data_IF_457985750265
#
_entry.id   IF_457985750265
#
_cell.length_a   1.000
_cell.length_b   1.000
_cell.length_c   1.000
_cell.angle_alpha   90.00
_cell.angle_beta   90.00
_cell.angle_gamma   90.00
#
_symmetry.space_group_name_H-M   'P 1'
#
loop_
_entity.id
_entity.type
_entity.pdbx_description
1 polymer ?
#
# COMPACT_ATOMS: atom_id res chain seq x y z
N UNK A 1 -23.88 20.52 -5.16
CA UNK A 1 -23.64 20.80 -4.25
C UNK A 1 -22.68 19.00 -3.85
N UNK A 2 -21.52 18.85 -3.52
CA UNK A 2 -20.86 17.61 -2.67
C UNK A 2 -21.57 17.40 -1.31
N UNK A 3 -21.78 15.85 -1.22
CA UNK A 3 -22.28 15.85 0.19
C UNK A 3 -20.89 16.27 1.12
N UNK A 4 -21.76 16.59 2.48
CA UNK A 4 -21.43 16.87 3.69
C UNK A 4 -19.90 15.50 4.06
N UNK A 5 -19.02 16.01 4.01
CA UNK A 5 -17.72 14.89 4.48
C UNK A 5 -16.84 15.20 5.34
N UNK A 6 -16.65 14.25 6.24
CA UNK A 6 -14.83 14.60 7.18
C UNK A 6 -14.21 14.16 6.22
N UNK A 7 -13.06 15.06 5.92
CA UNK A 7 -11.99 14.88 5.65
C UNK A 7 -10.58 14.30 6.14
N UNK A 8 -9.85 13.04 6.05
CA UNK A 8 -8.82 13.09 6.70
C UNK A 8 -8.13 13.59 5.32
N UNK A 9 -6.71 14.29 5.89
CA UNK A 9 -5.21 14.68 5.17
C UNK A 9 -3.80 13.62 4.99
N UNK A 10 -3.65 13.70 3.86
CA UNK A 10 -2.47 13.00 4.26
C UNK A 10 -2.02 12.32 2.82
N UNK A 11 -0.75 11.59 2.48
CA UNK A 11 0.03 11.31 1.61
C UNK A 11 -0.35 9.30 1.96
N UNK A 12 -0.87 9.09 2.85
CA UNK A 12 -1.12 7.22 2.94
C UNK A 12 -0.18 6.59 2.56
N UNK A 13 0.70 6.52 1.98
CA UNK A 13 1.75 5.83 1.45
C UNK A 13 2.00 4.41 2.55
N UNK A 14 1.79 3.40 2.18
CA UNK A 14 1.43 2.13 3.03
C UNK A 14 0.36 2.00 4.06
N UNK A 15 -0.79 3.18 4.07
CA UNK A 15 -1.59 2.96 4.88
C UNK A 15 -1.32 2.57 6.32
N UNK A 16 -0.38 3.00 7.04
CA UNK A 16 0.25 2.22 8.10
C UNK A 16 -0.41 2.62 9.67
N UNK A 17 0.28 2.09 10.26
CA UNK A 17 -0.65 2.96 11.94
C UNK A 17 -1.01 3.77 12.49
N UNK A 18 0.20 4.79 12.00
CA UNK A 18 -0.28 6.26 11.74
C UNK A 18 -1.07 6.93 11.20
N UNK A 19 -1.49 6.51 10.08
CA UNK A 19 -2.28 6.36 9.01
C UNK A 19 -3.65 6.02 9.69
N UNK A 20 -3.66 5.07 9.82
CA UNK A 20 -4.66 4.14 10.92
C UNK A 20 -5.13 5.49 11.82
N UNK A 21 -4.80 5.75 12.18
CA UNK A 21 -5.23 6.72 13.58
C UNK A 21 -6.29 7.81 12.82
N UNK A 22 -5.77 8.64 12.00
CA UNK A 22 -6.49 9.36 11.58
C UNK A 22 -7.73 8.92 10.94
N UNK A 23 -7.10 8.01 9.61
CA UNK A 23 -8.65 7.25 9.56
C UNK A 23 -9.81 6.80 10.41
N UNK A 24 -9.39 6.07 10.71
CA UNK A 24 -10.49 5.50 12.32
C UNK A 24 -10.77 6.74 12.90
N UNK A 25 -10.25 7.88 13.16
CA UNK A 25 -11.06 9.66 13.53
C UNK A 25 -11.64 10.00 12.89
N UNK A 26 -11.53 9.84 11.02
CA UNK A 26 -12.46 10.20 10.33
C UNK A 26 -13.67 9.49 9.85
N UNK A 27 -13.42 8.48 10.00
CA UNK A 27 -14.94 7.04 10.16
C UNK A 27 -15.74 7.56 11.54
N UNK A 28 -15.37 7.56 12.50
CA UNK A 28 -15.76 8.05 13.52
C UNK A 28 -16.56 9.04 13.84
N UNK A 29 -15.84 10.38 13.59
CA UNK A 29 -16.48 11.48 12.92
C UNK A 29 -17.69 11.67 12.24
N UNK A 30 -17.62 11.05 11.40
CA UNK A 30 -18.64 10.98 10.03
C UNK A 30 -20.04 10.35 10.20
N UNK A 31 -19.24 9.27 11.55
CA UNK A 31 -20.97 7.93 11.81
C UNK A 31 -21.21 9.34 13.01
N UNK A 32 -20.65 9.89 13.35
CA UNK A 32 -21.41 11.04 14.89
C UNK A 32 -21.84 12.04 14.26
N UNK A 33 -21.15 12.92 12.89
CA UNK A 33 -22.03 13.88 12.46
C UNK A 33 -22.94 13.45 11.41
N UNK A 34 -23.35 12.46 10.66
CA UNK A 34 -24.30 11.93 10.15
C UNK A 34 -23.97 11.64 8.32
N UNK A 35 -22.87 12.11 8.04
CA UNK A 35 -21.87 12.63 6.89
C UNK A 35 -21.49 10.97 6.44
N UNK A 36 -20.47 11.40 4.97
CA UNK A 36 -19.79 10.94 4.43
C UNK A 36 -18.30 10.76 5.13
N UNK A 37 -17.52 9.32 5.30
CA UNK A 37 -15.85 9.63 5.59
C UNK A 37 -15.55 9.65 4.05
N UNK A 38 -13.97 10.81 4.14
CA UNK A 38 -13.18 10.48 3.19
C UNK A 38 -11.85 11.15 3.60
N UNK A 39 -10.97 10.64 2.43
CA UNK A 39 -9.92 11.10 1.96
C UNK A 39 -9.59 12.12 0.81
N UNK A 40 -8.60 13.03 1.82
CA UNK A 40 -8.13 13.45 0.42
C UNK A 40 -6.40 13.20 0.43
N UNK A 41 -5.81 12.67 -0.65
CA UNK A 41 -4.81 12.43 -1.06
C UNK A 41 -4.03 12.66 -2.03
N UNK A 42 -3.27 12.49 -2.86
CA UNK A 42 -2.33 12.22 -4.08
C UNK A 42 -2.20 11.30 -5.02
N UNK A 43 -1.76 11.60 -6.35
CA UNK A 43 -1.76 10.60 -7.46
C UNK A 43 -0.53 10.24 -6.92
N UNK A 44 0.41 11.03 -6.77
CA UNK A 44 1.87 11.25 -7.35
C UNK A 44 2.27 11.68 -5.92
N UNK A 45 3.82 11.17 -5.40
CA UNK A 45 4.12 11.83 -4.38
C UNK A 45 4.63 13.24 -4.39
N UNK A 46 4.30 14.26 -3.62
CA UNK A 46 4.76 15.50 -3.51
C UNK A 46 5.99 16.03 -3.71
N UNK A 47 6.78 15.06 -2.71
CA UNK A 47 7.91 15.38 -2.98
C UNK A 47 8.99 14.59 -4.32
N UNK A 48 8.44 14.24 -4.97
CA UNK A 48 8.76 14.19 -6.36
C UNK A 48 8.69 14.59 -7.00
N UNK A 49 7.67 15.10 -7.19
CA UNK A 49 7.33 16.74 -8.27
C UNK A 49 8.56 17.93 -7.49
N UNK A 50 7.90 17.98 -6.47
CA UNK A 50 9.29 19.33 -5.94
C UNK A 50 11.05 18.89 -5.68
N UNK A 51 11.17 17.66 -5.91
CA UNK A 51 12.59 17.88 -5.90
C UNK A 51 12.72 17.25 -7.03
N UNK A 52 12.04 16.79 -7.97
CA UNK A 52 13.34 15.81 -9.08
C UNK A 52 13.03 14.09 -8.77
N UNK A 53 13.12 14.10 -7.07
CA UNK A 53 13.76 12.91 -7.11
C UNK A 53 12.83 11.54 -6.99
N UNK A 54 13.05 10.71 -7.74
CA UNK A 54 11.99 9.17 -7.58
C UNK A 54 12.08 8.87 -6.28
N UNK A 55 10.69 8.74 -5.51
CA UNK A 55 9.82 8.09 -4.78
C UNK A 55 9.47 7.15 -4.60
N UNK A 56 10.09 5.80 -4.27
CA UNK A 56 9.17 4.11 -4.54
C UNK A 56 8.58 4.15 -3.42
N UNK A 57 7.06 4.17 -3.92
CA UNK A 57 5.83 3.75 -2.94
C UNK A 57 5.26 2.73 -2.11
N UNK A 58 5.35 2.17 -1.36
CA UNK A 58 4.99 0.89 -0.75
C UNK A 58 4.14 0.33 -1.02
N UNK A 59 2.68 0.56 -1.47
CA UNK A 59 2.35 0.56 -2.02
C UNK A 59 1.11 1.40 -3.13
N UNK A 60 0.77 0.62 -4.49
CA UNK A 60 0.12 1.48 -5.82
C UNK A 60 -0.74 2.36 -4.97
N UNK A 61 -1.74 3.08 -6.05
CA UNK A 61 -2.88 4.21 -6.08
C UNK A 61 -3.97 2.88 -5.69
N UNK A 62 -4.22 1.97 -6.31
CA UNK A 62 -5.50 1.18 -6.66
C UNK A 62 -5.39 0.24 -4.97
N UNK A 63 -3.77 -0.06 -4.35
CA UNK A 63 -4.14 -0.87 -3.26
C UNK A 63 -3.84 0.35 -1.90
N UNK A 64 -3.39 1.56 -2.31
CA UNK A 64 -3.85 2.44 -0.99
C UNK A 64 -6.05 2.94 -0.75
N UNK A 65 -6.17 2.76 -1.97
CA UNK A 65 -7.76 2.71 -2.24
C UNK A 65 -8.10 1.84 -1.61
N UNK A 66 -8.04 0.24 -1.74
CA UNK A 66 -8.78 -1.03 -1.53
C UNK A 66 -8.20 -0.75 0.25
N UNK A 67 -6.93 -0.75 1.05
CA UNK A 67 -6.63 -0.70 2.14
C UNK A 67 -7.59 0.34 2.78
N UNK A 68 -7.67 1.48 2.76
CA UNK A 68 -8.54 2.44 3.15
C UNK A 68 -9.97 2.12 3.11
N UNK A 69 -10.26 1.85 2.32
CA UNK A 69 -12.28 1.54 2.16
C UNK A 69 -12.23 0.07 2.68
N UNK A 70 -11.38 -1.04 2.70
CA UNK A 70 -11.87 -2.13 2.83
C UNK A 70 -11.65 -2.38 4.43
N UNK A 71 -10.35 -1.80 5.30
CA UNK A 71 -9.89 -1.77 6.28
C UNK A 71 -10.50 -1.12 7.57
N UNK A 72 -10.63 0.52 6.83
CA UNK A 72 -10.90 1.24 8.07
C UNK A 72 -12.19 1.79 7.47
N UNK A 73 -12.89 1.23 6.12
CA UNK A 73 -14.30 1.78 5.97
C UNK A 73 -14.28 3.63 5.72
N UNK A 74 -13.72 3.45 5.03
CA UNK A 74 -13.57 5.15 4.72
C UNK A 74 -14.42 5.23 2.86
N UNK A 75 -15.83 5.72 2.72
CA UNK A 75 -16.50 5.51 1.76
C UNK A 75 -16.23 6.31 0.74
N UNK A 76 -15.46 7.46 0.93
CA UNK A 76 -14.53 8.28 -0.59
C UNK A 76 -13.43 8.48 -0.51
N UNK A 77 -12.11 8.15 -1.52
CA UNK A 77 -10.93 8.40 -2.30
C UNK A 77 -10.60 9.44 -2.73
N UNK A 78 -10.38 10.34 -2.36
CA UNK A 78 -9.84 10.99 -3.48
C UNK A 78 -8.66 11.45 -3.82
N UNK A 79 -7.95 10.86 -5.22
CA UNK A 79 -6.64 10.64 -6.07
C UNK A 79 -6.60 12.64 -6.31
N UNK A 80 -6.35 13.50 -6.14
CA UNK A 80 -6.42 14.56 -6.45
C UNK A 80 -4.78 14.69 -7.46
N UNK A 81 -4.62 15.41 -8.73
CA UNK A 81 -3.52 15.42 -9.23
C UNK A 81 -2.19 16.63 -8.22
N UNK A 82 -1.86 16.01 -8.57
CA UNK A 82 -0.28 16.91 -7.89
C UNK A 82 0.33 17.12 -9.12
N UNK A 83 0.31 18.38 -9.12
CA UNK A 83 0.80 19.29 -10.51
C UNK A 83 1.17 20.67 -9.99
N UNK A 84 1.80 21.07 -11.18
CA UNK A 84 2.08 22.46 -10.96
C UNK A 84 1.10 23.51 -10.58
N UNK A 85 -0.47 23.35 -11.31
CA UNK A 85 -1.18 24.31 -10.29
C UNK A 85 -1.36 24.00 -9.09
N UNK A 86 -1.46 22.72 -8.50
CA UNK A 86 -1.25 21.59 -7.15
C UNK A 86 -0.23 22.28 -5.79
N UNK A 87 1.11 22.64 -6.84
CA UNK A 87 2.27 22.77 -6.23
C UNK A 87 2.18 24.80 -5.89
N UNK A 88 1.53 25.33 -6.56
CA UNK A 88 1.80 26.80 -6.32
C UNK A 88 0.05 27.02 -5.26
N UNK A 89 -1.25 26.39 -5.59
CA UNK A 89 -2.05 26.02 -4.38
C UNK A 89 -1.75 27.36 -3.39
N UNK A 90 -2.27 28.32 -2.81
CA UNK A 90 -2.11 29.06 -1.62
C UNK A 90 -2.99 28.02 -0.83
N UNK A 91 -2.49 28.07 0.70
CA UNK A 91 -2.49 27.14 1.99
C UNK A 91 -4.26 27.65 1.67
N UNK A 92 -4.84 28.79 1.90
CA UNK A 92 -5.92 29.51 1.59
C UNK A 92 -7.45 28.34 0.87
N UNK A 93 -6.79 28.60 -0.96
CA UNK A 93 -7.39 28.16 -1.90
C UNK A 93 -7.39 26.39 -1.86
N UNK A 94 -6.47 25.86 -0.81
CA UNK A 94 -6.44 24.90 -0.87
C UNK A 94 -7.45 24.35 0.45
N UNK A 95 -7.78 24.95 1.31
CA UNK A 95 -8.97 24.71 2.36
C UNK A 95 -10.02 25.66 2.00
N UNK A 96 -10.48 26.65 1.12
CA UNK A 96 -11.72 26.79 1.01
C UNK A 96 -12.43 26.51 -0.54
N UNK A 97 -11.27 26.09 -1.28
CA UNK A 97 -11.55 25.76 -2.77
C UNK A 97 -11.63 24.32 -2.79
N UNK A 98 -10.50 23.89 -2.47
CA UNK A 98 -10.62 22.28 -2.32
C UNK A 98 -10.94 21.46 -1.86
N UNK A 99 -10.84 21.88 -0.52
CA UNK A 99 -10.94 21.20 0.70
C UNK A 99 -12.76 21.42 1.06
N UNK A 100 -13.41 22.07 1.03
CA UNK A 100 -14.51 22.91 1.43
C UNK A 100 -15.21 23.12 0.67
N UNK A 101 -15.43 23.89 -0.66
CA UNK A 101 -16.04 23.91 -1.54
C UNK A 101 -16.28 23.10 -2.50
N UNK A 102 -15.22 22.51 -3.08
CA UNK A 102 -15.19 21.52 -3.98
C UNK A 102 -15.73 19.87 -3.26
N UNK A 103 -15.08 19.33 -1.94
CA UNK A 103 -15.10 18.09 -1.50
C UNK A 103 -15.88 17.98 -0.35
N UNK A 104 -16.83 19.17 -0.18
CA UNK A 104 -17.74 19.17 1.06
C UNK A 104 -17.34 19.10 2.59
N UNK A 105 -15.94 19.82 3.30
CA UNK A 105 -15.40 19.25 4.12
C UNK A 105 -16.23 20.09 5.39
N UNK A 106 -16.55 19.02 6.49
CA UNK A 106 -17.51 19.44 7.45
C UNK A 106 -16.51 19.57 8.59
N UNK A 107 -15.45 18.75 8.44
CA UNK A 107 -14.69 18.62 9.22
C UNK A 107 -13.72 17.50 9.30
N UNK A 108 -12.47 18.21 9.58
CA UNK A 108 -11.01 17.65 8.70
C UNK A 108 -9.86 17.22 9.82
N UNK A 109 -9.65 16.21 9.37
CA UNK A 109 -8.99 15.19 10.16
C UNK A 109 -7.05 15.21 9.87
N UNK A 110 -6.04 15.77 10.40
CA UNK A 110 -4.73 16.01 9.90
C UNK A 110 -3.62 15.05 10.92
N UNK A 111 -2.27 14.92 10.53
CA UNK A 111 -1.38 14.70 11.40
C UNK A 111 -0.64 15.62 12.29
N UNK A 112 -0.06 15.68 13.18
CA UNK A 112 0.55 16.52 14.05
C UNK A 112 1.94 17.33 13.09
N UNK A 113 2.58 16.77 11.75
CA UNK A 113 3.03 17.10 11.06
C UNK A 113 2.74 17.11 9.55
N UNK A 114 1.60 17.71 9.57
CA UNK A 114 1.03 17.81 8.28
C UNK A 114 1.12 19.15 7.77
N UNK A 115 1.81 19.44 6.76
CA UNK A 115 2.09 20.42 5.96
C UNK A 115 1.18 20.36 4.59
N UNK A 116 0.65 21.99 3.79
CA UNK A 116 0.47 21.97 2.80
C UNK A 116 -0.04 23.47 2.17
N UNK A 117 -0.46 23.56 0.87
CA UNK A 117 0.02 24.72 0.35
C UNK A 117 1.18 25.10 -0.28
N UNK A 118 1.24 26.40 -1.13
CA UNK A 118 2.63 26.80 -1.77
C UNK A 118 3.53 26.72 -0.93
N UNK A 119 4.70 26.38 -0.63
CA UNK A 119 6.09 25.96 0.26
C UNK A 119 5.74 25.34 1.41
N UNK A 120 4.52 24.89 2.19
CA UNK A 120 4.22 24.21 3.02
C UNK A 120 4.16 25.50 4.06
N UNK A 121 3.37 26.50 3.74
CA UNK A 121 3.30 27.48 4.48
C UNK A 121 1.67 27.26 5.38
N UNK A 122 0.96 26.12 5.31
CA UNK A 122 -0.30 25.35 6.25
C UNK A 122 0.76 24.63 6.81
N UNK A 123 0.19 24.99 8.19
CA UNK A 123 0.55 23.67 9.15
C UNK A 123 -0.82 23.26 10.27
N UNK A 124 -0.93 22.47 11.02
CA UNK A 124 -1.59 21.98 11.95
C UNK A 124 -2.08 23.03 12.34
N UNK A 125 -1.73 24.05 13.08
CA UNK A 125 -2.54 25.00 13.96
C UNK A 125 -2.55 26.43 12.88
N UNK A 126 -2.35 26.41 12.30
CA UNK A 126 -3.15 27.45 10.87
C UNK A 126 -4.42 26.13 10.25
N UNK A 127 -4.33 25.48 10.08
CA UNK A 127 -5.82 24.35 9.80
C UNK A 127 -6.23 24.45 10.73
N UNK A 128 -6.23 24.54 12.33
CA UNK A 128 -7.11 23.93 13.76
C UNK A 128 -7.85 26.06 13.60
N UNK A 129 -6.84 27.12 13.68
CA UNK A 129 -7.36 28.44 13.58
C UNK A 129 -8.00 28.54 12.33
N UNK A 130 -8.07 28.75 10.76
CA UNK A 130 -8.48 28.32 9.72
C UNK A 130 -10.44 27.65 10.06
N UNK A 131 -10.26 26.73 10.53
CA UNK A 131 -11.06 25.56 10.83
C UNK A 131 -12.04 26.16 12.17
N UNK A 132 -11.60 26.72 13.16
CA UNK A 132 -12.56 27.58 14.36
C UNK A 132 -13.05 28.74 13.83
N UNK A 133 -12.83 29.45 13.38
CA UNK A 133 -13.42 30.97 12.40
C UNK A 133 -14.17 30.40 11.72
N UNK A 134 -14.29 29.86 10.43
CA UNK A 134 -15.02 28.89 9.77
C UNK A 134 -16.32 28.42 10.06
N UNK A 135 -15.98 27.87 11.62
CA UNK A 135 -17.53 27.15 11.85
C UNK A 135 -17.01 25.73 11.89
N UNK A 136 -16.26 25.12 11.36
CA UNK A 136 -15.90 23.46 11.14
C UNK A 136 -15.46 22.94 11.57
N UNK A 137 -14.81 21.53 12.09
CA UNK A 137 -14.54 20.32 13.17
C UNK A 137 -12.98 20.60 12.93
N UNK A 138 -11.77 20.17 13.49
CA UNK A 138 -10.54 19.96 13.27
C UNK A 138 -10.47 18.99 14.54
N UNK A 139 -9.48 17.93 14.10
CA UNK A 139 -9.08 16.70 14.88
C UNK A 139 -7.10 17.06 14.40
N UNK A 140 -6.70 17.12 15.19
CA UNK A 140 -4.96 17.07 14.88
C UNK A 140 -4.30 15.59 15.21
N UNK A 141 -3.97 14.65 15.13
CA UNK A 141 -3.74 13.39 15.74
C UNK A 141 -1.97 13.38 16.07
N UNK A 142 -1.61 13.40 17.33
CA UNK A 142 -0.52 13.11 17.59
C UNK A 142 0.35 11.88 17.04
N UNK A 143 1.57 11.78 17.18
CA UNK A 143 2.42 10.69 16.39
C UNK A 143 2.23 9.83 16.91
N UNK A 144 2.14 8.62 16.34
CA UNK A 144 1.99 6.96 16.64
C UNK A 144 3.78 6.34 16.74
N UNK A 145 4.15 6.06 17.50
CA UNK A 145 5.01 4.88 17.86
C UNK A 145 4.77 3.33 18.45
N UNK A 146 5.72 2.90 17.68
CA UNK A 146 5.62 1.38 18.27
C UNK A 146 6.65 0.87 18.90
N UNK A 147 6.95 0.59 20.11
CA UNK A 147 8.43 0.13 20.89
C UNK A 147 9.25 1.44 20.37
N UNK A 148 8.99 2.29 20.86
CA UNK A 148 9.43 3.76 21.20
C UNK A 148 10.01 3.82 19.55
N UNK A 149 9.51 3.38 18.68
CA UNK A 149 10.05 3.99 17.36
C UNK A 149 8.90 4.40 16.76
N UNK A 150 9.09 5.74 16.06
CA UNK A 150 7.77 6.32 15.01
C UNK A 150 7.61 5.42 13.74
N UNK A 151 5.83 5.27 13.79
CA UNK A 151 5.71 4.67 12.78
C UNK A 151 5.66 5.77 11.47
N UNK A 152 6.55 5.34 10.65
CA UNK A 152 6.40 6.07 9.31
C UNK A 152 6.58 5.45 7.96
N UNK A 153 6.37 5.87 6.60
CA UNK A 153 6.42 5.70 5.32
C UNK A 153 8.05 5.17 5.37
N UNK A 154 9.07 5.73 5.64
CA UNK A 154 9.96 5.82 5.68
C UNK A 154 10.80 4.77 6.56
N UNK A 155 10.74 4.35 7.23
CA UNK A 155 11.32 3.19 8.17
C UNK A 155 10.69 2.35 7.60
N UNK A 156 9.34 1.87 7.80
CA UNK A 156 8.72 0.75 6.57
C UNK A 156 9.19 0.84 5.08
N UNK A 157 9.71 1.27 4.17
CA UNK A 157 10.12 1.30 3.29
C UNK A 157 11.67 0.50 3.44
N UNK A 158 12.54 0.82 4.34
CA UNK A 158 13.50 0.20 5.24
C UNK A 158 13.39 -1.41 4.98
N UNK A 159 12.17 -1.40 6.04
CA UNK A 159 12.23 -3.10 6.34
C UNK A 159 11.54 -3.55 5.32
N UNK A 160 10.60 -3.46 3.98
CA UNK A 160 10.34 -3.90 3.11
C UNK A 160 11.53 -4.01 2.05
N UNK A 161 12.65 -3.02 1.96
CA UNK A 161 13.65 -3.33 1.12
C UNK A 161 14.49 -4.43 1.58
N UNK A 162 14.79 -4.60 2.90
CA UNK A 162 15.30 -5.32 3.60
C UNK A 162 15.08 -7.03 3.54
N UNK A 163 13.83 -6.93 2.81
CA UNK A 163 12.78 -8.02 3.86
C UNK A 163 12.26 -8.34 4.46
N UNK A 164 12.19 -7.29 5.32
CA UNK A 164 11.75 -7.60 7.03
C UNK A 164 10.16 -7.99 7.01
N UNK A 165 9.58 -8.71 6.19
CA UNK A 165 7.91 -8.28 5.75
C UNK A 165 7.37 -8.45 6.95
N UNK A 166 7.48 -9.25 7.97
CA UNK A 166 6.84 -9.52 9.29
C UNK A 166 7.07 -8.33 10.37
N UNK A 167 7.92 -7.73 10.30
CA UNK A 167 8.46 -6.35 11.27
C UNK A 167 7.26 -4.93 10.36
N UNK A 168 7.67 -4.91 8.80
CA UNK A 168 6.82 -4.04 8.26
C UNK A 168 5.71 -4.43 8.17
N UNK A 169 5.07 -5.98 8.27
CA UNK A 169 3.85 -5.85 9.02
C UNK A 169 2.94 -4.86 10.46
N UNK A 170 3.86 -5.10 11.58
CA UNK A 170 3.37 -4.88 12.47
C UNK A 170 3.41 -2.90 12.30
N UNK A 171 4.21 -2.46 11.91
CA UNK A 171 4.35 -1.03 11.45
C UNK A 171 3.23 -0.32 10.62
N UNK A 172 2.58 -1.19 9.76
CA UNK A 172 2.32 -1.33 8.74
C UNK A 172 0.00 -1.75 9.36
N UNK A 173 -0.09 -2.08 10.01
CA UNK A 173 -1.22 -2.60 10.91
C UNK A 173 -1.42 -4.13 9.99
N UNK A 174 -1.16 -4.62 8.95
CA UNK A 174 -1.63 -5.21 7.64
C UNK A 174 -0.39 -6.04 7.04
N UNK A 175 -0.41 -6.70 6.82
CA UNK A 175 0.25 -7.34 5.73
C UNK A 175 1.27 -6.33 4.46
N UNK A 176 1.91 -6.48 4.09
CA UNK A 176 2.44 -5.38 2.71
C UNK A 176 1.79 -6.50 1.47
N UNK A 177 1.29 -5.54 0.73
CA UNK A 177 0.46 -6.28 -0.54
C UNK A 177 0.64 -5.49 -1.75
N UNK A 178 0.63 -6.42 -3.29
CA UNK A 178 0.81 -6.47 -4.39
C UNK A 178 -0.64 -6.74 -4.74
N UNK A 179 -1.43 -5.91 -5.55
CA UNK A 179 -2.32 -6.20 -6.13
C UNK A 179 -2.61 -5.85 -7.28
N UNK A 180 -2.51 -6.94 -8.79
CA UNK A 180 -2.00 -6.95 -9.80
C UNK A 180 -2.84 -7.89 -10.72
N UNK A 181 -2.72 -8.17 -11.83
CA UNK A 181 -3.41 -8.72 -12.97
C UNK A 181 -2.66 -9.79 -13.08
N UNK A 182 -3.18 -10.38 -12.96
CA UNK A 182 -2.31 -12.20 -14.11
C UNK A 182 -1.90 -11.74 -15.20
N UNK A 183 -0.67 -11.85 -15.56
CA UNK A 183 -0.20 -11.92 -16.82
C UNK A 183 0.70 -13.59 -17.27
N UNK A 184 0.51 -13.46 -18.66
CA UNK A 184 1.38 -14.60 -19.18
C UNK A 184 2.92 -14.74 -19.03
N UNK A 185 2.98 -15.56 -18.23
CA UNK A 185 4.95 -15.57 -18.09
C UNK A 185 5.33 -16.50 -19.01
N UNK A 186 6.70 -16.92 -18.89
CA UNK A 186 7.25 -18.02 -19.43
C UNK A 186 7.16 -19.60 -19.07
N UNK A 187 5.94 -19.58 -19.10
CA UNK A 187 5.30 -21.02 -18.10
C UNK A 187 6.35 -22.24 -18.03
N UNK A 188 7.61 -22.08 -17.71
CA UNK A 188 8.60 -22.96 -17.37
C UNK A 188 8.18 -23.65 -16.04
N UNK A 189 7.27 -22.79 -15.17
CA UNK A 189 6.67 -23.76 -14.01
C UNK A 189 5.95 -24.78 -14.67
N UNK A 190 5.18 -24.81 -15.67
CA UNK A 190 4.23 -25.83 -16.10
C UNK A 190 4.93 -26.83 -16.53
N UNK A 191 6.27 -26.97 -17.45
CA UNK A 191 7.20 -28.07 -17.53
C UNK A 191 7.74 -28.79 -16.33
N UNK A 192 7.69 -28.46 -15.29
CA UNK A 192 8.27 -28.96 -13.95
C UNK A 192 7.13 -29.34 -13.14
N UNK A 193 5.68 -28.69 -13.39
CA UNK A 193 4.89 -29.43 -12.92
C UNK A 193 4.11 -28.30 -11.58
N UNK A 194 4.79 -27.16 -11.54
CA UNK A 194 4.29 -26.34 -10.99
C UNK A 194 4.29 -24.95 -11.62
N UNK A 195 2.97 -25.11 -11.83
CA UNK A 195 2.44 -23.13 -12.51
C UNK A 195 2.37 -22.78 -11.41
N UNK A 196 2.81 -21.61 -12.58
CA UNK A 196 3.17 -20.04 -11.51
C UNK A 196 2.33 -19.01 -12.01
N UNK A 197 1.26 -18.18 -11.56
CA UNK A 197 1.08 -16.75 -11.85
C UNK A 197 1.91 -15.92 -11.40
N UNK A 198 2.17 -15.12 -12.62
CA UNK A 198 2.94 -13.93 -12.93
C UNK A 198 2.21 -12.45 -12.69
N UNK A 199 2.93 -11.54 -12.13
CA UNK A 199 2.68 -10.30 -11.49
C UNK A 199 3.43 -9.47 -12.22
N UNK A 200 2.80 -8.53 -12.36
CA UNK A 200 3.89 -7.00 -13.11
C UNK A 200 4.14 -6.39 -11.91
N UNK A 201 5.14 -5.55 -11.48
CA UNK A 201 4.87 -4.97 -10.71
C UNK A 201 4.90 -3.11 -11.31
N UNK A 202 3.86 -2.47 -10.71
CA UNK A 202 3.49 -1.07 -11.11
C UNK A 202 4.88 -0.26 -11.25
N UNK A 203 5.06 0.53 -12.24
CA UNK A 203 6.40 1.60 -12.02
C UNK A 203 6.56 2.27 -10.64
N UNK A 204 7.25 2.56 -10.12
CA UNK A 204 7.30 3.36 -9.17
C UNK A 204 6.95 2.60 -7.23
N UNK A 205 6.81 1.38 -7.34
CA UNK A 205 6.28 0.81 -6.30
C UNK A 205 7.29 -0.25 -5.96
N UNK A 206 7.24 -0.01 -4.42
CA UNK A 206 8.47 -1.04 -4.12
C UNK A 206 7.72 -2.17 -4.20
N UNK A 207 8.96 -3.71 -4.11
CA UNK A 207 9.06 -4.57 -3.73
C UNK A 207 9.81 -5.02 -3.01
N UNK A 208 9.61 -6.15 -2.12
CA UNK A 208 10.48 -6.63 -0.85
C UNK A 208 11.71 -7.04 -1.42
N UNK A 209 12.78 -7.07 -0.70
CA UNK A 209 14.04 -7.96 -1.07
C UNK A 209 14.07 -8.81 -1.97
N UNK A 210 14.48 -9.24 -3.10
CA UNK A 210 14.69 -10.41 -3.64
C UNK A 210 15.06 -11.75 -3.43
N UNK A 211 13.97 -12.58 -3.43
CA UNK A 211 14.41 -14.17 -2.67
C UNK A 211 12.79 -14.77 -2.55
N UNK A 212 12.59 -15.65 -1.82
CA UNK A 212 11.25 -16.41 -1.78
C UNK A 212 10.96 -16.03 -0.36
N UNK A 213 9.46 -16.21 -0.43
CA UNK A 213 8.43 -15.77 0.55
C UNK A 213 7.42 -16.77 0.60
N UNK A 214 6.70 -16.62 2.19
CA UNK A 214 5.65 -17.41 2.25
C UNK A 214 4.52 -16.58 1.81
N UNK A 215 3.79 -16.42 1.74
CA UNK A 215 2.25 -15.59 0.95
C UNK A 215 1.11 -16.02 0.87
N UNK A 216 0.22 -15.10 0.69
CA UNK A 216 -1.45 -16.02 0.72
C UNK A 216 -1.64 -14.95 -0.81
N UNK A 217 -2.75 -15.49 -1.52
CA UNK A 217 -3.27 -14.90 -2.67
C UNK A 217 -4.72 -14.93 -1.99
N UNK A 218 -5.22 -13.71 -2.45
CA UNK A 218 -6.45 -13.27 -2.59
C UNK A 218 -7.21 -13.30 -3.59
N UNK A 219 -8.27 -13.94 -4.10
CA UNK A 219 -8.60 -14.21 -5.33
C UNK A 219 -9.97 -13.26 -5.39
N UNK A 220 -10.46 -12.67 -6.48
CA UNK A 220 -12.04 -11.41 -6.83
C UNK A 220 -12.84 -12.35 -6.37
N UNK A 221 -13.08 -13.43 -6.29
CA UNK A 221 -14.25 -14.16 -5.40
C UNK A 221 -14.63 -14.34 -3.97
N UNK A 222 -13.10 -13.57 -3.65
CA UNK A 222 -13.62 -13.95 -2.20
C UNK A 222 -12.49 -15.00 -1.54
N UNK A 223 -11.96 -16.44 -2.11
CA UNK A 223 -11.70 -17.74 -1.94
C UNK A 223 -9.95 -16.99 -1.67
N UNK A 224 -9.40 -17.20 -0.93
CA UNK A 224 -7.57 -17.60 -0.70
C UNK A 224 -7.13 -18.55 -0.42
N UNK A 225 -5.94 -18.68 -0.89
CA UNK A 225 -4.64 -19.77 -0.78
C UNK A 225 -3.48 -19.68 -0.39
N UNK A 226 -2.45 -20.62 0.72
CA UNK A 226 -1.60 -20.20 0.65
C UNK A 226 -0.37 -19.82 -0.80
N UNK A 227 0.44 -19.21 -0.43
CA UNK A 227 1.45 -18.87 -1.66
C UNK A 227 3.30 -19.07 -1.66
N UNK A 228 3.94 -20.04 -2.71
CA UNK A 228 5.22 -19.34 -2.20
C UNK A 228 5.72 -18.80 -3.40
N UNK A 229 6.19 -17.47 -3.05
CA UNK A 229 6.56 -16.24 -3.89
C UNK A 229 7.70 -16.41 -4.46
N UNK A 230 8.07 -16.31 -5.60
CA UNK A 230 9.67 -15.70 -5.68
C UNK A 230 9.80 -14.80 -6.09
N UNK A 231 10.74 -13.41 -5.85
CA UNK A 231 10.78 -11.95 -6.66
C UNK A 231 12.08 -11.97 -6.88
N UNK A 232 12.40 -11.57 -7.88
CA UNK A 232 13.85 -11.61 -9.26
C UNK A 232 13.85 -10.97 -9.70
N UNK A 233 14.92 -10.80 -11.30
CA UNK A 233 15.27 -10.30 -11.87
C UNK A 233 15.17 -11.28 -13.54
N UNK A 234 14.52 -10.78 -14.06
CA UNK A 234 14.76 -11.59 -15.67
C UNK A 234 15.96 -10.93 -16.34
N UNK A 235 16.96 -11.93 -16.81
CA UNK A 235 17.83 -11.87 -17.64
C UNK A 235 17.14 -11.45 -18.75
N UNK A 236 17.14 -10.27 -19.17
CA UNK A 236 16.40 -9.82 -20.46
C UNK A 236 17.94 -9.33 -21.35
N UNK A 237 17.94 -9.36 -22.28
CA UNK A 237 19.04 -8.94 -23.08
C UNK A 237 18.82 -7.05 -23.43
N UNK A 238 18.61 -6.76 -22.36
CA UNK A 238 18.42 -5.31 -22.02
C UNK A 238 18.57 -4.64 -20.51
N UNK A 239 19.45 -3.83 -20.42
CA UNK A 239 19.93 -3.39 -19.32
C UNK A 239 19.51 -2.89 -18.12
N UNK A 240 18.34 -3.20 -18.24
CA UNK A 240 16.96 -3.02 -16.71
C UNK A 240 16.09 -4.33 -16.73
N UNK A 241 17.07 -4.86 -16.44
CA UNK A 241 16.28 -6.02 -15.92
C UNK A 241 14.53 -6.02 -15.12
N UNK A 242 13.65 -6.53 -15.26
CA UNK A 242 12.61 -5.93 -15.00
C UNK A 242 12.31 -6.99 -13.84
N UNK A 243 11.65 -6.80 -12.53
CA UNK A 243 11.31 -7.57 -11.56
C UNK A 243 9.97 -8.46 -11.81
N UNK A 244 10.31 -9.19 -11.35
CA UNK A 244 9.15 -10.37 -11.52
C UNK A 244 8.79 -10.55 -10.26
N UNK A 245 7.63 -10.88 -9.91
CA UNK A 245 6.78 -11.68 -9.00
C UNK A 245 5.68 -12.88 -9.17
N UNK A 246 6.68 -13.98 -9.30
CA UNK A 246 6.33 -15.11 -10.08
C UNK A 246 5.73 -16.42 -8.16
N UNK A 247 4.11 -16.62 -8.51
CA UNK A 247 3.85 -17.36 -7.26
C UNK A 247 2.94 -18.51 -7.74
N UNK A 248 3.58 -19.40 -7.09
CA UNK A 248 2.61 -20.48 -6.76
C UNK A 248 1.80 -21.05 -5.63
N UNK A 249 0.63 -21.29 -6.62
CA UNK A 249 -0.89 -21.59 -5.18
C UNK A 249 -0.99 -22.65 -4.98
N UNK A 250 -0.93 -23.05 -3.54
CA UNK A 250 -0.82 -24.15 -2.83
C UNK A 250 -2.66 -24.40 -2.94
N UNK A 251 -2.88 -25.89 -3.39
CA UNK A 251 -3.69 -26.45 -3.76
C UNK A 251 -4.74 -26.03 -4.48
N UNK A 252 -4.68 -24.91 -5.31
CA UNK A 252 -5.25 -24.46 -6.93
C UNK A 252 -5.62 -25.24 -7.28
N UNK A 253 -6.13 -25.35 -8.38
CA UNK A 253 -6.66 -26.05 -9.58
C UNK A 253 -7.79 -24.70 -10.21
N UNK A 254 -7.23 -24.39 -11.43
CA UNK A 254 -8.24 -23.38 -12.41
C UNK A 254 -6.81 -22.43 -12.88
N UNK A 255 -7.83 -21.33 -13.70
CA UNK A 255 -7.23 -20.32 -14.39
C UNK A 255 -7.25 -18.88 -13.89
N UNK A 256 -6.01 -18.26 -13.69
CA UNK A 256 -6.38 -17.08 -13.10
C UNK A 256 -5.63 -15.96 -13.95
N UNK A 257 -5.41 -16.17 -15.37
CA UNK A 257 -4.91 -15.48 -16.74
C UNK A 257 -6.39 -14.03 -16.73
N UNK A 258 -5.63 -12.53 -16.74
CA UNK A 258 -6.46 -11.44 -16.94
C UNK A 258 -7.19 -11.26 -15.75
N UNK A 259 -7.36 -11.99 -14.60
CA UNK A 259 -7.79 -11.91 -12.96
C UNK A 259 -7.06 -10.88 -12.45
N UNK A 260 -7.68 -9.91 -11.62
CA UNK A 260 -6.78 -8.84 -10.44
C UNK A 260 -6.61 -10.02 -9.55
N UNK A 261 -5.73 -10.40 -8.82
CA UNK A 261 -5.45 -11.04 -7.79
C UNK A 261 -4.86 -9.88 -6.63
N UNK A 262 -4.84 -10.27 -5.14
CA UNK A 262 -4.43 -9.39 -4.19
C UNK A 262 -3.08 -10.16 -3.30
N UNK A 263 -1.87 -10.35 -3.42
CA UNK A 263 -0.50 -10.65 -2.95
C UNK A 263 -0.34 -10.12 -1.75
N UNK A 264 -0.27 -11.05 -0.28
CA UNK A 264 0.04 -10.35 0.67
C UNK A 264 1.33 -11.37 0.91
N UNK A 265 2.53 -10.47 1.75
CA UNK A 265 3.46 -11.07 2.29
C UNK A 265 3.25 -11.66 3.52
N UNK A 266 3.87 -12.94 4.21
CA UNK A 266 4.08 -13.27 4.98
C UNK A 266 5.15 -13.20 6.23
N UNK A 267 6.13 -14.21 5.55
CA UNK A 267 7.39 -14.36 5.11
C UNK A 267 8.70 -14.23 4.55
N UNK A 268 9.87 -13.75 5.04
CA UNK A 268 11.22 -13.90 4.27
C UNK A 268 11.45 -15.59 3.99
N UNK A 269 11.49 -16.63 3.31
CA UNK A 269 11.76 -17.98 3.50
C UNK A 269 13.81 -17.88 3.37
N UNK A 270 14.12 -17.44 2.12
CA UNK A 270 15.12 -17.59 1.49
C UNK A 270 15.99 -16.68 0.41
N UNK A 271 16.88 -16.27 0.47
CA UNK A 271 17.52 -15.69 -0.96
C UNK A 271 17.06 -16.48 -2.28
N UNK A 272 17.53 -16.03 -3.59
CA UNK A 272 17.56 -17.18 -4.79
C UNK A 272 18.65 -17.44 -4.68
N UNK A 273 18.63 -18.76 -5.02
CA UNK A 273 19.69 -19.99 -5.28
C UNK A 273 19.61 -20.23 -6.48
N UNK A 274 20.76 -20.10 -7.11
CA UNK A 274 21.32 -21.06 -8.76
C UNK A 274 21.22 -22.24 -8.38
N UNK A 275 20.42 -23.03 -9.49
CA UNK A 275 20.34 -24.53 -9.63
C UNK A 275 21.20 -25.01 -10.98
N UNK A 276 21.63 -26.03 -10.69
CA UNK A 276 22.45 -26.85 -12.04
C UNK A 276 21.75 -27.32 -13.00
N UNK A 277 20.58 -27.77 -11.92
CA UNK A 277 19.67 -28.78 -13.22
C UNK A 277 17.99 -28.43 -12.66
N UNK A 278 17.19 -29.28 -13.42
CA UNK A 278 15.71 -29.24 -13.04
C UNK A 278 15.16 -29.83 -11.52
N UNK A 279 16.15 -31.03 -11.27
CA UNK A 279 15.55 -31.41 -10.25
C UNK A 279 15.79 -30.77 -8.91
N UNK A 280 16.92 -30.32 -8.72
CA UNK A 280 17.39 -29.61 -7.79
C UNK A 280 16.58 -28.39 -7.53
N UNK A 281 15.90 -27.35 -8.83
CA UNK A 281 15.46 -26.35 -8.59
C UNK A 281 13.55 -27.17 -7.89
N UNK A 282 13.36 -28.36 -8.60
CA UNK A 282 11.79 -28.94 -7.94
C UNK A 282 11.95 -29.99 -6.31
N UNK A 283 13.04 -29.92 -6.72
CA UNK A 283 13.30 -30.62 -5.20
C UNK A 283 13.51 -29.36 -4.28
N UNK A 284 13.74 -28.15 -4.44
CA UNK A 284 13.50 -26.75 -3.26
C UNK A 284 12.53 -26.23 -3.23
N UNK A 285 11.64 -26.19 -4.45
CA UNK A 285 10.52 -25.71 -4.45
C UNK A 285 9.53 -26.71 -3.41
N UNK A 286 9.48 -27.98 -3.70
CA UNK A 286 9.32 -28.66 -3.06
C UNK A 286 8.91 -28.83 -0.99
N UNK A 287 10.59 -27.96 -0.91
CA UNK A 287 10.77 -27.80 0.40
C UNK A 287 9.77 -26.68 1.04
N UNK A 288 10.08 -25.15 -0.04
CA UNK A 288 9.18 -24.21 0.48
C UNK A 288 7.68 -24.47 0.37
N UNK A 289 7.19 -25.27 -0.50
CA UNK A 289 5.61 -25.68 -0.27
C UNK A 289 5.65 -26.19 1.19
N UNK A 290 6.27 -27.28 1.50
CA UNK A 290 6.79 -27.66 2.99
C UNK A 290 6.22 -26.72 4.06
N UNK A 291 7.29 -25.77 3.79
CA UNK A 291 7.83 -24.68 4.91
C UNK A 291 6.54 -23.60 4.83
N UNK A 292 5.81 -23.85 3.71
CA UNK A 292 4.48 -22.82 3.45
C UNK A 292 3.19 -23.76 4.22
N UNK A 293 3.07 -24.81 4.00
CA UNK A 293 2.05 -25.35 5.10
C UNK A 293 2.36 -25.38 5.99
N UNK A 294 3.13 -25.93 6.75
CA UNK A 294 3.51 -25.49 8.17
C UNK A 294 3.13 -24.49 8.34
N UNK A 295 3.62 -23.28 7.55
CA UNK A 295 3.76 -21.66 8.70
C UNK A 295 2.42 -21.46 9.07
N UNK A 296 1.23 -21.83 7.84
CA UNK A 296 -0.01 -21.50 8.13
C UNK A 296 -1.12 -22.64 8.62
N UNK A 297 -0.59 -23.91 8.86
CA UNK A 297 -0.82 -24.69 9.83
C UNK A 297 -0.95 -24.42 11.03
N UNK A 298 0.44 -23.94 11.75
CA UNK A 298 0.72 -23.03 13.14
C UNK A 298 -0.16 -21.49 13.30
N UNK A 299 -0.52 -20.79 11.93
CA UNK A 299 -0.70 -19.56 12.66
C UNK A 299 -2.36 -19.37 12.20
N UNK A 300 -3.21 -20.50 11.63
CA UNK A 300 -4.54 -20.21 11.10
C UNK A 300 -5.23 -20.67 12.23
N UNK A 301 -4.93 -21.65 13.30
CA UNK A 301 -5.52 -21.75 14.15
C UNK A 301 -6.54 -20.73 14.97
#
# INVERSE_FOLDING_TARGET
MNKPSVIALGFFDGVHRGHAALLQCAARRARELGVESAVFTFNRPPKEVVTGKRVYLINSTDDRRDLMERIYGIDRVIFAPFDDNMMHCSWQDFLHELLIRENGAVHLVAGHDYHFGYKNEGNPQLLQEACAQLGIGCDIIPKVELEGITVSSTYIRTLVEAGEVERAAEFLGHRHCLSQIVRHGQHFGRTIGIPTVNLSVPEGVLVPRHGVYITRVYLPDGRSFPGVTNIGVRPTVSTSGAVTVETFLLDFDGDLYDQRIRLEFFRYLRGEVRFTDAEGLRQQIHRDIAATRAFFEENDQ
#
